data_IF_826994273139
#
_entry.id   IF_826994273139
#
_cell.length_a   1.000
_cell.length_b   1.000
_cell.length_c   1.000
_cell.angle_alpha   90.00
_cell.angle_beta   90.00
_cell.angle_gamma   90.00
#
_symmetry.space_group_name_H-M   'P 1'
#
loop_
_entity.id
_entity.type
_entity.pdbx_description
1 polymer ?
#
# COMPACT_ATOMS: atom_id res chain seq x y z
N UNK A 1 -10.50 -13.33 4.55
CA UNK A 1 -9.09 -13.02 3.54
C UNK A 1 -8.22 -12.40 4.69
N UNK A 2 -6.87 -12.81 4.32
CA UNK A 2 -5.81 -12.20 4.96
C UNK A 2 -4.59 -11.87 4.29
N UNK A 3 -3.89 -10.63 4.83
CA UNK A 3 -2.72 -9.80 3.99
C UNK A 3 -1.49 -10.86 4.32
N UNK A 4 -0.87 -11.42 3.74
CA UNK A 4 0.05 -12.40 3.68
C UNK A 4 1.49 -11.20 3.74
N UNK A 5 2.24 -11.55 4.83
CA UNK A 5 3.51 -11.08 5.14
C UNK A 5 4.81 -12.30 5.44
N UNK A 6 5.86 -11.62 4.81
CA UNK A 6 7.37 -12.24 5.44
C UNK A 6 8.05 -12.05 6.34
N UNK A 7 8.93 -12.92 7.15
CA UNK A 7 9.94 -12.16 7.79
C UNK A 7 11.20 -11.68 7.49
N UNK A 8 12.10 -10.54 7.60
CA UNK A 8 13.28 -10.15 6.76
C UNK A 8 13.95 -9.77 7.84
N UNK A 9 15.37 -10.06 7.50
CA UNK A 9 16.52 -9.34 8.46
C UNK A 9 17.05 -8.07 7.71
N UNK A 10 17.10 -6.94 8.15
CA UNK A 10 17.74 -5.88 7.57
C UNK A 10 19.57 -5.93 7.23
N UNK A 11 20.10 -5.59 6.01
CA UNK A 11 20.78 -5.41 6.10
C UNK A 11 21.13 -3.88 5.51
N UNK A 12 21.17 -3.20 5.92
CA UNK A 12 20.98 -1.78 5.87
C UNK A 12 22.09 -1.42 6.82
N UNK A 13 23.34 -0.97 6.50
CA UNK A 13 24.04 -0.18 7.45
C UNK A 13 23.98 0.97 7.98
N UNK A 14 22.89 0.96 8.55
CA UNK A 14 22.39 2.50 9.53
C UNK A 14 21.90 1.17 11.42
N UNK A 15 21.48 2.13 12.04
CA UNK A 15 20.55 1.65 13.41
C UNK A 15 19.60 0.45 13.45
N UNK A 16 19.43 -0.08 11.97
CA UNK A 16 18.27 -1.25 11.71
C UNK A 16 18.97 -2.24 11.58
N UNK A 17 20.56 -2.43 10.86
CA UNK A 17 21.20 -3.21 10.67
C UNK A 17 21.28 -5.17 11.59
N UNK A 18 20.88 -5.95 11.06
CA UNK A 18 20.40 -7.29 12.18
C UNK A 18 19.44 -7.15 12.53
N UNK A 19 18.29 -6.21 12.38
CA UNK A 19 16.56 -6.18 13.34
C UNK A 19 16.11 -6.75 12.15
N UNK A 20 14.66 -7.98 12.57
CA UNK A 20 13.87 -8.40 11.55
C UNK A 20 12.49 -7.19 11.33
N UNK A 21 12.18 -7.63 10.20
CA UNK A 21 11.03 -6.55 9.97
C UNK A 21 10.29 -7.52 9.47
N UNK A 22 8.71 -7.32 9.16
CA UNK A 22 7.51 -7.40 8.39
C UNK A 22 7.77 -6.71 7.11
N UNK A 23 7.50 -8.13 5.72
CA UNK A 23 6.65 -6.87 4.89
C UNK A 23 6.08 -8.05 3.91
N UNK A 24 5.09 -7.07 3.75
CA UNK A 24 3.74 -7.74 2.75
C UNK A 24 4.22 -8.71 1.67
N UNK A 25 3.66 -9.48 1.60
CA UNK A 25 4.06 -10.74 0.35
C UNK A 25 2.94 -10.60 -0.62
N UNK A 26 2.87 -9.96 -2.17
CA UNK A 26 1.94 -9.95 -2.66
C UNK A 26 1.98 -11.28 -3.46
N UNK A 27 1.03 -11.85 -3.92
CA UNK A 27 0.51 -13.32 -4.86
C UNK A 27 0.65 -12.72 -6.03
N UNK A 28 0.02 -11.71 -6.30
CA UNK A 28 -0.74 -11.32 -8.11
C UNK A 28 -0.61 -9.86 -7.98
N UNK A 29 0.06 -9.28 -9.24
CA UNK A 29 -0.20 -8.36 -9.42
C UNK A 29 -1.58 -8.27 -10.66
N UNK A 30 -2.79 -7.20 -10.51
CA UNK A 30 -4.32 -6.71 -11.08
C UNK A 30 -3.43 -5.85 -11.92
N UNK A 31 -3.50 -5.95 -13.08
CA UNK A 31 -3.70 -5.16 -14.56
C UNK A 31 -4.56 -4.42 -14.90
N UNK A 32 -4.92 -3.81 -15.46
CA UNK A 32 -6.43 -3.29 -15.75
C UNK A 32 -7.07 -4.46 -16.56
N UNK A 33 -6.56 -5.04 -17.65
CA UNK A 33 -7.49 -6.50 -18.13
C UNK A 33 -7.53 -7.43 -16.99
N UNK A 34 -7.15 -7.66 -16.23
CA UNK A 34 -7.29 -8.81 -14.99
C UNK A 34 -8.20 -7.76 -13.78
N UNK A 35 -8.09 -6.59 -14.07
CA UNK A 35 -9.39 -6.04 -12.94
C UNK A 35 -10.48 -6.25 -13.05
N UNK A 36 -10.65 -5.81 -14.98
CA UNK A 36 -11.98 -5.90 -15.72
C UNK A 36 -12.03 -7.53 -15.83
N UNK A 37 -11.78 -8.54 -16.37
CA UNK A 37 -12.45 -9.36 -16.03
C UNK A 37 -12.71 -10.46 -14.28
N UNK A 38 -11.90 -9.65 -13.03
CA UNK A 38 -12.67 -9.87 -12.09
C UNK A 38 -13.52 -9.07 -11.67
N UNK A 39 -14.04 -7.49 -12.07
CA UNK A 39 -15.12 -7.18 -11.99
C UNK A 39 -16.66 -7.92 -12.87
N UNK A 40 -16.25 -8.48 -13.90
CA UNK A 40 -16.95 -9.24 -14.80
C UNK A 40 -17.77 -10.45 -14.02
N UNK A 41 -16.47 -10.85 -13.30
CA UNK A 41 -16.84 -12.05 -12.72
C UNK A 41 -17.87 -11.93 -11.71
N UNK A 42 -18.19 -10.71 -11.06
CA UNK A 42 -19.18 -10.41 -9.72
C UNK A 42 -20.45 -10.08 -10.44
N UNK A 43 -21.22 -10.88 -11.48
CA UNK A 43 -22.69 -10.83 -11.96
C UNK A 43 -22.90 -9.48 -12.33
N UNK A 44 -22.22 -8.59 -13.42
CA UNK A 44 -22.04 -7.01 -13.19
C UNK A 44 -23.14 -7.32 -14.85
N UNK A 45 -24.03 -6.63 -15.56
CA UNK A 45 -24.41 -6.36 -16.83
C UNK A 45 -23.57 -5.85 -17.41
N UNK A 46 -21.94 -5.44 -17.22
CA UNK A 46 -21.46 -4.89 -18.20
C UNK A 46 -20.33 -6.31 -18.69
N UNK A 47 -20.12 -5.99 -20.06
CA UNK A 47 -18.94 -6.79 -20.70
C UNK A 47 -18.01 -7.06 -20.05
N UNK A 48 -17.01 -7.57 -20.14
CA UNK A 48 -15.44 -7.29 -19.84
C UNK A 48 -14.69 -6.25 -20.39
N UNK A 49 -15.18 -6.04 -21.88
CA UNK A 49 -14.47 -5.11 -22.91
C UNK A 49 -15.35 -3.46 -22.42
N UNK A 50 -16.43 -3.68 -22.14
CA UNK A 50 -16.83 -2.49 -21.53
C UNK A 50 -16.46 -1.49 -20.08
N UNK A 51 -16.18 -3.21 -19.28
CA UNK A 51 -15.43 -2.60 -18.04
C UNK A 51 -13.96 -2.13 -18.35
N UNK A 52 -13.16 -2.49 -19.16
CA UNK A 52 -11.70 -2.14 -19.72
C UNK A 52 -11.78 -1.10 -20.20
N UNK A 53 -13.12 -0.53 -20.65
CA UNK A 53 -12.61 0.69 -21.66
C UNK A 53 -13.43 1.75 -20.38
N UNK A 54 -14.16 1.71 -19.62
CA UNK A 54 -14.41 2.70 -18.86
C UNK A 54 -13.53 2.61 -17.59
N UNK A 55 -12.48 1.91 -17.15
CA UNK A 55 -11.44 2.14 -16.51
C UNK A 55 -10.08 2.31 -16.89
N UNK A 56 -10.10 2.32 -18.46
CA UNK A 56 -9.43 3.04 -19.23
C UNK A 56 -9.60 4.44 -19.39
N UNK A 57 -10.06 4.64 -19.41
CA UNK A 57 -10.70 6.61 -19.51
C UNK A 57 -11.02 7.07 -18.07
N UNK A 58 -11.18 6.17 -16.94
CA UNK A 58 -10.98 6.79 -15.67
C UNK A 58 -9.59 7.17 -15.40
N UNK A 59 -8.49 6.42 -15.61
CA UNK A 59 -7.02 6.58 -15.85
C UNK A 59 -7.22 7.82 -16.41
N UNK A 60 -7.19 7.85 -17.23
CA UNK A 60 -7.14 9.04 -18.19
C UNK A 60 -7.63 10.30 -18.03
N UNK A 61 -8.38 10.13 -17.68
CA UNK A 61 -9.38 11.62 -17.19
C UNK A 61 -8.62 11.82 -15.77
N UNK A 62 -8.40 11.13 -15.08
CA UNK A 62 -7.62 11.62 -13.37
C UNK A 62 -6.02 12.02 -14.30
N UNK A 63 -5.53 11.31 -14.76
CA UNK A 63 -4.19 11.86 -15.34
C UNK A 63 -4.10 13.07 -15.46
N UNK A 64 -4.92 13.63 -16.80
CA UNK A 64 -5.50 15.11 -17.37
C UNK A 64 -5.87 15.90 -16.04
N UNK A 65 -6.92 15.61 -15.11
CA UNK A 65 -7.04 16.61 -14.20
C UNK A 65 -5.67 16.85 -13.36
N UNK A 66 -5.20 15.78 -12.96
CA UNK A 66 -4.03 16.26 -11.84
C UNK A 66 -2.70 16.57 -12.42
N UNK A 67 -2.44 16.70 -14.02
CA UNK A 67 -1.62 17.69 -14.46
C UNK A 67 -2.12 18.96 -14.95
N UNK A 68 -3.64 19.49 -14.44
CA UNK A 68 -4.62 20.36 -14.62
C UNK A 68 -4.28 21.15 -13.09
N UNK A 69 -3.40 20.68 -12.53
CA UNK A 69 -3.58 21.13 -10.78
C UNK A 69 -4.47 20.92 -9.74
N UNK A 70 -5.50 20.02 -10.00
CA UNK A 70 -7.02 19.15 -9.64
C UNK A 70 -6.55 18.36 -8.82
N UNK A 71 -7.27 17.61 -7.84
CA UNK A 71 -7.19 16.69 -6.59
C UNK A 71 -8.45 15.88 -7.58
N UNK A 72 -8.23 15.17 -7.42
CA UNK A 72 -9.14 14.04 -7.70
C UNK A 72 -9.87 12.87 -6.49
N UNK A 73 -10.55 12.49 -6.20
CA UNK A 73 -11.37 11.86 -4.94
C UNK A 73 -12.30 11.03 -5.71
N UNK A 74 -11.87 9.59 -5.14
CA UNK A 74 -12.61 8.69 -5.70
C UNK A 74 -12.82 8.25 -3.63
N UNK A 75 -14.45 8.04 -3.68
CA UNK A 75 -14.89 8.00 -2.72
C UNK A 75 -14.89 6.24 -2.14
N UNK A 76 -14.01 6.56 -0.91
CA UNK A 76 -13.80 4.66 -0.48
C UNK A 76 -12.36 4.42 -0.59
N UNK A 77 -11.75 4.90 -1.65
CA UNK A 77 -10.58 4.52 -2.42
C UNK A 77 -9.51 5.76 -2.26
N UNK A 78 -9.40 6.73 -2.65
CA UNK A 78 -8.48 7.74 -1.97
C UNK A 78 -8.57 8.96 -2.75
N UNK A 79 -7.34 10.07 -2.63
CA UNK A 79 -7.43 11.18 -3.00
C UNK A 79 -6.37 11.62 -3.52
N UNK A 80 -6.56 11.75 -4.82
CA UNK A 80 -5.32 11.28 -5.99
C UNK A 80 -5.13 12.90 -6.09
N UNK A 81 -3.36 13.25 -5.99
CA UNK A 81 -2.64 14.73 -5.99
C UNK A 81 -1.51 14.96 -6.30
N UNK A 82 -0.86 15.33 -7.03
CA UNK A 82 0.50 15.98 -7.09
C UNK A 82 1.26 17.24 -6.17
N UNK A 83 1.81 16.45 -5.73
CA UNK A 83 3.26 16.94 -4.74
C UNK A 83 4.34 17.58 -5.48
N UNK A 84 5.08 19.02 -4.78
CA UNK A 84 6.27 19.11 -5.55
C UNK A 84 7.08 18.87 -4.31
N UNK A 85 8.63 18.35 -4.57
CA UNK A 85 9.59 18.39 -3.87
C UNK A 85 10.49 19.87 -3.86
N UNK A 86 10.59 20.70 -3.35
CA UNK A 86 11.51 21.57 -3.26
C UNK A 86 12.84 21.76 -2.43
N UNK A 87 13.49 22.48 -3.14
CA UNK A 87 14.59 22.87 -2.00
C UNK A 87 14.21 23.95 -1.45
N UNK A 88 14.78 24.66 -0.14
CA UNK A 88 14.18 26.15 -0.02
C UNK A 88 15.54 27.15 -0.33
N UNK A 89 15.07 27.94 -0.89
CA UNK A 89 15.86 29.68 -0.70
C UNK A 89 15.30 30.44 0.35
N UNK A 90 16.98 31.39 0.82
CA UNK A 90 17.16 32.00 1.49
C UNK A 90 15.92 33.19 2.03
N UNK A 91 15.51 33.89 0.61
CA UNK A 91 14.56 34.96 0.73
C UNK A 91 13.34 34.38 -0.72
N UNK A 92 12.57 35.36 -1.05
CA UNK A 92 11.52 35.09 -2.03
C UNK A 92 12.16 35.30 -3.34
N UNK A 93 13.36 36.25 -3.50
CA UNK A 93 13.74 36.15 -4.66
C UNK A 93 14.29 35.35 -5.24
N UNK A 94 15.12 34.71 -4.57
CA UNK A 94 16.59 34.03 -4.51
C UNK A 94 15.62 32.56 -4.90
N UNK A 95 14.33 32.31 -4.99
CA UNK A 95 13.24 31.13 -5.30
C UNK A 95 13.16 31.13 -7.15
N UNK A 96 14.25 30.32 -7.58
CA UNK A 96 13.89 30.20 -9.16
C UNK A 96 13.66 28.18 -9.04
N UNK A 97 12.31 28.62 -10.04
CA UNK A 97 11.22 27.22 -10.33
C UNK A 97 12.70 26.49 -10.69
N UNK A 98 13.11 26.71 -12.03
CA UNK A 98 14.52 25.73 -12.72
C UNK A 98 15.57 24.82 -11.52
N UNK A 99 15.77 25.92 -10.15
CA UNK A 99 16.67 25.01 -9.72
C UNK A 99 16.19 24.33 -8.31
N UNK A 100 15.05 25.31 -7.56
CA UNK A 100 14.17 25.33 -6.48
C UNK A 100 13.14 23.81 -6.52
N UNK A 101 13.08 23.57 -7.50
CA UNK A 101 11.75 22.38 -7.93
C UNK A 101 12.59 21.05 -8.29
N UNK A 102 12.77 20.38 -7.36
CA UNK A 102 13.50 19.48 -7.69
C UNK A 102 12.24 17.82 -8.27
N UNK A 103 11.80 18.19 -8.33
CA UNK A 103 10.60 17.22 -9.00
C UNK A 103 9.04 16.74 -8.68
N UNK A 104 8.13 16.18 -9.45
CA UNK A 104 6.68 16.74 -8.69
C UNK A 104 6.99 14.77 -8.40
N UNK A 105 5.89 14.86 -7.28
CA UNK A 105 5.13 13.24 -6.82
C UNK A 105 3.95 12.73 -6.87
N UNK A 106 2.98 11.73 -7.59
CA UNK A 106 2.32 11.37 -7.01
C UNK A 106 1.62 11.08 -6.07
N UNK A 107 0.78 11.37 -5.64
CA UNK A 107 0.19 10.68 -4.14
C UNK A 107 -0.99 10.10 -4.05
N UNK A 108 -1.42 9.37 -3.08
CA UNK A 108 -2.85 8.76 -2.85
C UNK A 108 -3.20 8.73 -1.29
N UNK A 109 -3.68 9.17 -1.09
CA UNK A 109 -4.27 9.63 0.22
C UNK A 109 -5.40 8.68 0.39
N UNK A 110 -5.42 7.85 1.44
CA UNK A 110 -6.40 6.82 1.82
C UNK A 110 -8.00 7.23 1.89
N UNK A 111 -9.12 6.98 1.06
CA UNK A 111 -10.40 7.72 2.51
C UNK A 111 -11.56 6.82 2.30
N UNK A 112 -12.04 6.72 3.39
CA UNK A 112 -13.38 6.33 3.72
C UNK A 112 -13.00 4.69 4.42
N UNK A 113 -13.53 3.69 3.64
CA UNK A 113 -13.48 2.37 3.83
C UNK A 113 -11.86 1.87 3.90
N UNK A 114 -10.93 2.79 2.71
CA UNK A 114 -9.49 3.02 2.81
C UNK A 114 -8.86 3.99 3.31
N UNK A 115 -9.33 4.03 4.43
CA UNK A 115 -8.69 5.20 5.42
C UNK A 115 -7.58 4.35 6.21
N UNK A 116 -6.42 4.44 6.71
CA UNK A 116 -5.79 4.28 7.35
C UNK A 116 -6.01 2.94 8.88
N UNK A 117 -7.04 3.99 9.41
CA UNK A 117 -7.73 3.32 10.45
C UNK A 117 -8.99 2.25 10.39
N UNK A 118 -9.81 2.48 9.12
CA UNK A 118 -9.96 1.44 8.93
C UNK A 118 -9.84 0.26 8.20
N UNK A 119 -9.16 0.70 7.38
CA UNK A 119 -8.24 -0.26 6.99
C UNK A 119 -7.33 -1.71 8.27
N UNK A 120 -6.33 -0.94 9.06
CA UNK A 120 -5.97 -1.79 9.82
C UNK A 120 -7.28 -2.14 11.15
N UNK A 121 -8.24 -1.70 11.05
CA UNK A 121 -9.48 -2.26 11.73
C UNK A 121 -10.45 -3.95 11.05
N UNK A 122 -9.92 -3.76 9.64
CA UNK A 122 -10.54 -4.54 9.03
C UNK A 122 -9.77 -6.11 8.44
N UNK A 123 -8.25 -5.32 8.40
CA UNK A 123 -7.28 -6.33 8.15
C UNK A 123 -6.43 -6.78 9.03
N UNK A 124 -6.81 -8.47 8.74
CA UNK A 124 -5.85 -9.44 9.09
C UNK A 124 -5.01 -9.91 8.36
N UNK A 125 -3.35 -10.34 9.29
CA UNK A 125 -2.38 -10.51 8.76
C UNK A 125 -2.06 -12.55 8.83
N UNK A 126 -1.43 -12.72 8.54
CA UNK A 126 -1.06 -14.10 8.30
C UNK A 126 0.73 -14.34 7.75
N UNK A 127 1.51 -14.69 8.10
CA UNK A 127 2.42 -15.25 7.93
C UNK A 127 2.33 -15.89 7.05
N UNK A 128 3.12 -15.94 5.47
CA UNK A 128 3.16 -16.83 4.49
C UNK A 128 4.14 -18.00 4.41
N UNK A 129 5.22 -18.39 5.12
CA UNK A 129 6.31 -18.64 5.24
C UNK A 129 6.95 -18.62 6.89
N UNK A 130 7.23 -19.82 7.46
CA UNK A 130 7.96 -19.72 8.55
C UNK A 130 8.98 -20.04 8.40
N UNK A 131 9.88 -18.26 8.43
CA UNK A 131 11.11 -18.57 8.63
C UNK A 131 11.99 -18.97 9.69
N UNK A 132 12.41 -20.05 9.30
CA UNK A 132 13.35 -20.63 10.73
C UNK A 132 14.57 -19.97 10.56
N UNK A 133 14.89 -18.99 11.08
CA UNK A 133 16.26 -18.15 11.23
C UNK A 133 17.14 -18.88 12.76
N UNK A 134 17.72 -19.94 12.66
CA UNK A 134 18.67 -20.07 13.56
C UNK A 134 17.74 -21.07 14.76
N UNK A 135 16.99 -21.44 14.61
CA UNK A 135 16.54 -22.86 15.70
C UNK A 135 16.62 -23.92 14.59
N UNK A 136 18.11 -24.60 15.74
CA UNK A 136 18.02 -25.65 15.61
C UNK A 136 17.23 -26.80 15.86
N UNK A 137 17.08 -28.04 14.76
CA UNK A 137 15.75 -28.67 14.99
C UNK A 137 15.65 -29.31 16.07
N UNK A 138 15.24 -29.43 16.61
CA UNK A 138 14.77 -30.13 18.04
C UNK A 138 13.78 -31.01 17.20
N UNK A 139 14.12 -32.52 17.38
CA UNK A 139 13.61 -33.06 16.74
C UNK A 139 12.29 -33.35 17.76
N UNK A 140 11.05 -33.38 16.91
CA UNK A 140 9.80 -34.14 17.10
C UNK A 140 8.74 -32.96 17.80
N UNK A 141 8.16 -32.51 16.88
CA UNK A 141 6.54 -31.39 17.15
C UNK A 141 6.19 -30.95 16.14
N UNK A 142 4.98 -31.44 16.50
CA UNK A 142 3.51 -30.90 15.55
C UNK A 142 3.50 -29.84 15.28
N UNK A 143 3.68 -29.23 14.42
CA UNK A 143 3.36 -27.48 13.70
C UNK A 143 1.81 -27.11 13.92
N UNK A 144 1.65 -26.29 15.02
CA UNK A 144 0.26 -25.92 14.79
C UNK A 144 0.98 -24.45 14.20
N UNK A 145 -0.48 -24.29 13.25
CA UNK A 145 0.01 -22.98 12.18
C UNK A 145 -0.15 -21.84 13.20
N UNK A 146 0.39 -20.60 13.24
CA UNK A 146 0.57 -19.83 13.89
C UNK A 146 -1.34 -19.15 13.53
N UNK A 147 -1.17 -18.37 14.50
CA UNK A 147 -2.61 -17.70 15.26
C UNK A 147 -2.60 -16.58 13.81
N UNK A 148 -4.02 -16.37 13.07
CA UNK A 148 -4.08 -15.32 12.66
C UNK A 148 -4.37 -14.21 13.30
N UNK A 149 -3.88 -12.85 13.63
CA UNK A 149 -3.72 -11.82 14.25
C UNK A 149 -4.51 -10.36 13.49
N UNK A 150 -5.43 -10.06 14.67
CA UNK A 150 -6.38 -8.62 14.13
C UNK A 150 -5.37 -7.77 14.16
N UNK A 151 -4.78 -6.98 13.61
CA UNK A 151 -3.92 -5.71 13.46
C UNK A 151 -4.38 -4.87 14.76
N UNK A 152 -5.48 -4.55 14.62
CA UNK A 152 -6.03 -3.32 16.09
C UNK A 152 -6.24 -3.89 17.15
N UNK A 153 -5.82 -5.23 17.84
CA UNK A 153 -5.73 -5.48 19.33
C UNK A 153 -4.30 -5.51 19.65
N UNK A 154 -3.66 -5.88 18.73
CA UNK A 154 -2.19 -5.33 19.03
C UNK A 154 -1.67 -4.16 19.67
N UNK A 155 -2.26 -2.93 19.14
CA UNK A 155 -1.85 -1.25 19.19
C UNK A 155 -2.52 -1.27 20.95
N UNK A 156 -3.39 -1.85 21.44
CA UNK A 156 -4.11 -1.46 22.68
C UNK A 156 -3.03 -1.73 23.72
N UNK A 157 -2.07 -2.85 24.11
CA UNK A 157 -1.86 -3.18 25.01
C UNK A 157 -0.14 -2.68 25.08
N UNK A 158 0.08 -2.26 24.43
CA UNK A 158 1.32 -1.24 24.67
C UNK A 158 0.98 0.23 25.13
N UNK A 159 -0.27 0.50 25.45
CA UNK A 159 -0.62 1.74 25.71
C UNK A 159 -0.75 1.60 27.24
N UNK A 160 -0.21 0.64 28.25
CA UNK A 160 -0.86 0.43 29.42
C UNK A 160 0.03 0.37 30.50
N UNK A 161 1.73 0.50 29.99
CA UNK A 161 2.72 0.76 31.04
C UNK A 161 3.50 1.88 31.18
#
# INVERSE_FOLDING_TARGET
MAIEYKIYKSNINNGTKGKFYGRVTYNEMYDLPKLAAHMASHNTSFSRGQILAILTDIVKCIRELLIDSKKVRLDNLGIFHVSIRSKGAKTFEEFVAADNILGLHFRCLGVGESSRDNFQRQARIREKSQHKWGVEKTTGGQETPKPEYEIGRAVQQECRD
#
